data_IF_313008731495
#
_entry.id   IF_313008731495
#
_cell.length_a   1.000
_cell.length_b   1.000
_cell.length_c   1.000
_cell.angle_alpha   90.00
_cell.angle_beta   90.00
_cell.angle_gamma   90.00
#
_symmetry.space_group_name_H-M   'P 1'
#
loop_
_entity.id
_entity.type
_entity.pdbx_description
1 polymer ?
#
# COMPACT_ATOMS: atom_id res chain seq x y z
N UNK A 1 16.80 -5.15 54.71
CA UNK A 1 15.40 -5.70 54.61
C UNK A 1 14.86 -4.58 53.56
N UNK A 2 14.75 -4.08 52.27
CA UNK A 2 14.42 -3.09 51.05
C UNK A 2 13.05 -3.32 50.98
N UNK A 3 11.98 -3.10 51.00
CA UNK A 3 10.96 -3.86 50.65
C UNK A 3 10.51 -2.81 49.05
N UNK A 4 10.61 -3.76 47.76
CA UNK A 4 10.70 -3.46 46.48
C UNK A 4 9.20 -3.58 46.39
N UNK A 5 8.68 -2.26 46.74
CA UNK A 5 7.50 -1.81 46.08
C UNK A 5 7.50 -1.83 45.07
N UNK A 6 6.41 -3.03 44.48
CA UNK A 6 6.05 -2.40 43.20
C UNK A 6 5.06 -2.03 42.52
N UNK A 7 5.45 -0.59 42.15
CA UNK A 7 4.13 0.63 42.25
C UNK A 7 3.48 -0.43 40.64
N UNK A 8 2.36 -0.40 40.80
CA UNK A 8 1.27 -1.41 40.37
C UNK A 8 1.11 -0.03 38.84
N UNK A 9 1.85 0.44 37.94
CA UNK A 9 1.90 1.00 36.83
C UNK A 9 0.52 0.49 35.49
N UNK A 10 0.00 -0.31 35.75
CA UNK A 10 -1.33 -0.96 35.02
C UNK A 10 -2.44 -0.38 34.67
N UNK A 11 -2.40 1.54 35.17
CA UNK A 11 -3.11 2.18 35.10
C UNK A 11 -2.35 3.71 34.08
N UNK A 12 -1.76 3.25 33.11
CA UNK A 12 -1.41 3.95 32.18
C UNK A 12 -2.55 3.37 30.99
N UNK A 13 -3.12 4.08 30.77
CA UNK A 13 -4.28 4.28 29.43
C UNK A 13 -3.22 4.34 28.05
N UNK A 14 -2.11 2.80 27.90
CA UNK A 14 -1.58 3.26 26.46
C UNK A 14 -2.64 3.43 25.61
N UNK A 15 -2.83 3.74 24.59
CA UNK A 15 -4.11 4.31 23.21
C UNK A 15 -3.36 2.49 22.90
N UNK A 16 -4.52 1.18 22.35
CA UNK A 16 -3.90 0.82 21.53
C UNK A 16 -3.73 0.90 20.47
N UNK A 17 -2.48 -0.01 20.04
CA UNK A 17 -1.77 0.62 18.60
C UNK A 17 -2.75 0.17 17.29
N UNK A 18 -3.03 1.13 16.97
CA UNK A 18 -4.24 1.94 16.19
C UNK A 18 -3.77 0.95 15.07
N UNK A 19 -4.98 -0.49 14.73
CA UNK A 19 -4.59 -1.33 13.60
C UNK A 19 -4.81 -0.95 12.06
N UNK A 20 -3.57 -0.82 11.51
CA UNK A 20 -3.49 -0.62 10.28
C UNK A 20 -4.53 -0.89 9.00
N UNK A 21 -5.58 -0.38 8.73
CA UNK A 21 -6.13 -0.53 7.38
C UNK A 21 -5.38 -0.73 6.31
N UNK A 22 -5.00 -2.14 5.83
CA UNK A 22 -4.75 -2.37 4.26
C UNK A 22 -5.98 -2.51 3.44
N UNK A 23 -5.84 -1.70 2.67
CA UNK A 23 -6.70 -2.55 1.04
C UNK A 23 -5.96 -2.35 0.09
N UNK A 24 -6.12 -4.18 -0.84
CA UNK A 24 -5.31 -4.25 -1.63
C UNK A 24 -6.50 -4.07 -2.96
N UNK A 25 -5.83 -3.98 -4.23
CA UNK A 25 -6.56 -3.64 -5.42
C UNK A 25 -6.18 -4.77 -6.18
N UNK A 26 -6.88 -5.26 -6.99
CA UNK A 26 -6.59 -6.15 -8.02
C UNK A 26 -6.26 -5.59 -9.53
N UNK A 27 -6.23 -6.52 -10.41
CA UNK A 27 -5.45 -6.01 -11.91
C UNK A 27 -7.10 -5.07 -12.54
N UNK A 28 -8.25 -5.21 -12.05
CA UNK A 28 -9.19 -4.98 -12.36
C UNK A 28 -9.72 -3.35 -11.69
N UNK A 29 -8.78 -3.08 -11.20
CA UNK A 29 -9.09 -1.66 -9.95
C UNK A 29 -10.23 -1.73 -8.56
N UNK A 30 -10.44 -3.30 -8.78
CA UNK A 30 -11.53 -3.36 -7.66
C UNK A 30 -10.45 -3.60 -6.21
N UNK A 31 -11.23 -3.39 -5.35
CA UNK A 31 -10.85 -3.86 -3.62
C UNK A 31 -10.83 -4.68 -3.50
N UNK A 32 -9.63 -5.47 -3.12
CA UNK A 32 -9.71 -7.17 -2.74
C UNK A 32 -9.00 -7.40 -1.58
N UNK A 33 -9.74 -7.85 -0.55
CA UNK A 33 -9.14 -8.30 0.53
C UNK A 33 -7.60 -9.23 0.36
N UNK A 34 -7.59 -9.77 -0.54
CA UNK A 34 -6.99 -11.07 -0.69
C UNK A 34 -5.20 -10.38 -1.70
N UNK A 35 -4.75 -10.60 -0.32
CA UNK A 35 -2.96 -10.40 -0.98
C UNK A 35 -2.45 -10.94 -2.22
N UNK A 36 -2.98 -12.39 -1.87
CA UNK A 36 -2.48 -13.10 -3.02
C UNK A 36 -3.05 -12.63 -4.48
N UNK A 37 -4.02 -11.45 -5.11
CA UNK A 37 -4.27 -10.57 -5.98
C UNK A 37 -4.06 -9.02 -6.05
N UNK A 38 -3.88 -8.61 -5.49
CA UNK A 38 -3.43 -7.29 -4.94
C UNK A 38 -1.82 -7.02 -5.77
N UNK A 39 -2.29 -6.09 -7.27
CA UNK A 39 -1.48 -4.91 -7.69
C UNK A 39 -0.85 -3.94 -7.14
N UNK A 40 -1.77 -3.24 -6.36
CA UNK A 40 -1.58 -2.02 -5.85
C UNK A 40 -2.01 -2.37 -4.35
N UNK A 41 -1.84 -1.63 -3.42
CA UNK A 41 -1.61 -1.98 -1.69
C UNK A 41 -1.86 -0.32 -0.89
N UNK A 42 -2.91 -0.07 -0.50
CA UNK A 42 -3.56 1.19 0.07
C UNK A 42 -3.09 0.89 1.99
N UNK A 43 -2.28 1.12 2.56
CA UNK A 43 -2.37 1.35 4.06
C UNK A 43 -2.63 2.73 4.69
N UNK A 44 -3.69 2.69 5.12
CA UNK A 44 -4.02 3.85 5.94
C UNK A 44 -3.56 3.66 7.66
N UNK A 45 -2.96 4.51 7.84
CA UNK A 45 -2.72 4.17 8.92
C UNK A 45 -2.95 5.45 9.76
N UNK A 46 -3.97 5.50 11.13
CA UNK A 46 -4.47 6.29 11.83
C UNK A 46 -3.57 6.31 12.41
N UNK A 47 -3.00 7.83 13.21
CA UNK A 47 -1.52 7.44 14.24
C UNK A 47 -2.49 7.98 15.64
N UNK A 48 -3.87 8.48 15.43
CA UNK A 48 -4.42 9.20 16.68
C UNK A 48 -5.56 9.97 16.16
N UNK A 49 -6.59 10.51 17.08
CA UNK A 49 -7.84 11.09 16.74
C UNK A 49 -7.90 11.74 15.61
N UNK A 50 -6.97 12.57 15.04
CA UNK A 50 -7.01 13.65 13.56
C UNK A 50 -5.79 13.24 12.84
N UNK A 51 -4.47 12.41 13.49
CA UNK A 51 -3.86 12.45 11.98
C UNK A 51 -3.83 11.11 11.36
N UNK A 52 -4.32 11.30 10.22
CA UNK A 52 -4.55 9.94 9.28
C UNK A 52 -3.60 10.15 7.66
N UNK A 53 -2.43 9.24 8.08
CA UNK A 53 -1.40 9.14 7.68
C UNK A 53 -1.85 7.82 6.56
N UNK A 54 -1.57 8.51 5.42
CA UNK A 54 -2.10 7.40 3.58
C UNK A 54 -0.96 7.10 3.17
N UNK A 55 -0.54 5.85 3.17
CA UNK A 55 0.47 5.44 2.35
C UNK A 55 0.43 4.63 1.19
N UNK A 56 0.62 4.70 -0.33
CA UNK A 56 0.20 4.09 -1.48
C UNK A 56 1.50 3.29 -1.90
N UNK A 57 1.00 2.30 -2.51
CA UNK A 57 2.77 1.14 -2.66
C UNK A 57 2.16 0.85 -4.18
N UNK A 58 2.88 0.65 -5.12
CA UNK A 58 2.19 -0.12 -6.48
C UNK A 58 3.69 -1.74 -6.71
N UNK A 59 3.05 -2.49 -6.85
CA UNK A 59 4.13 -3.47 -7.31
C UNK A 59 5.27 -2.65 -8.45
N UNK A 60 6.58 -2.64 -7.96
CA UNK A 60 7.45 -1.96 -8.95
C UNK A 60 8.45 -3.25 -9.04
N UNK A 61 9.36 -3.57 -10.14
CA UNK A 61 10.14 -4.58 -10.54
C UNK A 61 10.91 -4.25 -11.58
N UNK A 62 11.98 -4.80 -12.10
CA UNK A 62 12.35 -4.45 -13.55
C UNK A 62 13.13 -2.96 -13.87
N UNK A 63 12.76 -1.62 -12.82
CA UNK A 63 12.61 -0.74 -13.46
C UNK A 63 11.58 -0.04 -13.93
N UNK A 64 10.26 -0.45 -13.51
CA UNK A 64 9.25 -0.68 -13.86
C UNK A 64 7.94 -0.90 -13.38
N UNK A 65 6.86 -0.28 -13.34
CA UNK A 65 5.71 -0.70 -12.48
C UNK A 65 5.28 -1.57 -13.06
N UNK A 66 4.30 -2.92 -12.03
CA UNK A 66 3.95 -3.81 -13.23
C UNK A 66 2.28 -3.48 -14.03
N UNK A 67 2.82 -4.01 -15.16
CA UNK A 67 1.67 -4.24 -15.64
C UNK A 67 0.51 -5.35 -15.85
N UNK A 68 -0.64 -5.41 -15.09
CA UNK A 68 -1.63 -6.48 -15.25
C UNK A 68 -2.08 -6.88 -16.35
N UNK A 69 -2.52 -6.11 -17.44
CA UNK A 69 -2.84 -6.61 -19.09
C UNK A 69 -1.72 -6.79 -19.60
N UNK A 70 -0.52 -7.05 -19.24
CA UNK A 70 0.74 -7.05 -20.76
C UNK A 70 0.62 -9.25 -20.26
N UNK A 71 1.69 -9.72 -21.29
CA UNK A 71 1.09 -11.00 -21.65
C UNK A 71 2.19 -11.77 -20.59
N UNK A 72 2.85 -11.26 -19.24
CA UNK A 72 3.70 -11.87 -18.41
C UNK A 72 3.67 -11.56 -16.88
N UNK A 73 2.01 -11.08 -16.68
CA UNK A 73 1.98 -11.08 -15.51
C UNK A 73 2.21 -11.64 -14.61
N UNK A 74 1.95 -13.22 -14.91
CA UNK A 74 1.93 -13.72 -14.24
C UNK A 74 3.23 -14.36 -13.66
N UNK A 75 4.09 -14.66 -14.65
CA UNK A 75 5.65 -15.26 -14.66
C UNK A 75 6.50 -14.31 -14.16
N UNK A 76 6.12 -13.09 -13.97
CA UNK A 76 6.79 -11.68 -13.60
C UNK A 76 6.92 -11.41 -12.04
N UNK A 77 5.27 -11.97 -11.41
CA UNK A 77 5.64 -11.02 -10.38
C UNK A 77 6.07 -11.15 -9.13
N UNK A 78 6.53 -12.34 -8.68
CA UNK A 78 7.88 -12.95 -7.90
C UNK A 78 9.00 -12.05 -7.68
N UNK A 79 9.67 -11.28 -8.76
CA UNK A 79 10.41 -10.38 -9.38
C UNK A 79 9.47 -8.89 -8.34
N UNK A 80 8.73 -8.39 -8.97
CA UNK A 80 8.44 -7.14 -8.36
C UNK A 80 8.05 -7.04 -6.96
N UNK A 81 8.26 -6.09 -6.28
CA UNK A 81 8.16 -5.37 -4.61
C UNK A 81 7.23 -4.32 -4.32
N UNK A 82 6.37 -4.20 -3.85
CA UNK A 82 5.61 -2.91 -3.51
C UNK A 82 7.06 -1.91 -2.77
N UNK A 83 6.15 -1.24 -3.97
CA UNK A 83 7.60 0.48 -3.27
C UNK A 83 6.40 1.33 -3.04
N UNK A 84 6.33 2.06 -2.59
CA UNK A 84 5.95 3.40 -2.03
C UNK A 84 6.02 4.24 -3.14
N UNK A 85 4.48 4.65 -3.25
CA UNK A 85 4.38 5.87 -4.57
C UNK A 85 3.99 7.22 -4.15
N UNK A 86 4.13 8.36 -5.12
CA UNK A 86 3.05 9.61 -4.42
C UNK A 86 1.36 8.99 -4.86
N UNK A 87 0.82 9.97 -4.53
CA UNK A 87 -1.19 9.89 -4.82
C UNK A 87 -1.10 9.94 -5.98
N UNK A 88 -0.69 10.78 -6.69
CA UNK A 88 -0.75 10.84 -8.37
C UNK A 88 -0.91 9.81 -9.12
N UNK A 89 0.99 9.45 -8.60
CA UNK A 89 0.86 8.11 -9.45
C UNK A 89 -0.28 7.13 -9.31
N UNK A 90 -0.30 7.10 -7.55
CA UNK A 90 -1.41 6.23 -7.76
C UNK A 90 -2.74 6.03 -8.36
N UNK A 91 -3.46 7.47 -8.43
CA UNK A 91 -4.83 7.31 -8.68
C UNK A 91 -4.12 7.21 -10.75
N UNK A 92 -3.63 7.51 -11.04
CA UNK A 92 -3.28 7.47 -12.11
C UNK A 92 -2.92 5.60 -13.06
N UNK A 93 -2.22 5.05 -11.83
CA UNK A 93 -2.39 3.88 -11.79
C UNK A 93 -3.69 2.91 -12.02
N UNK A 94 -4.31 3.62 -10.76
CA UNK A 94 -5.74 3.06 -10.63
C UNK A 94 -6.85 3.07 -11.79
N UNK A 95 -6.83 4.59 -12.21
CA UNK A 95 -7.18 4.85 -13.74
C UNK A 95 -6.97 3.93 -14.22
N UNK A 96 -5.84 3.68 -14.37
CA UNK A 96 -5.22 2.31 -15.87
C UNK A 96 -5.86 1.44 -15.45
N UNK A 97 -6.00 0.55 -14.49
CA UNK A 97 -6.48 -0.79 -14.17
C UNK A 97 -8.09 -1.18 -14.32
N UNK A 98 -8.90 0.74 -14.14
CA UNK A 98 -9.87 0.74 -14.71
C UNK A 98 -10.55 0.66 -16.39
N UNK A 99 -9.44 1.45 -16.74
CA UNK A 99 -9.74 2.19 -17.87
C UNK A 99 -9.42 0.99 -19.00
N UNK A 100 -8.28 0.46 -18.76
CA UNK A 100 -6.89 -0.25 -19.36
C UNK A 100 -6.58 0.65 -20.30
N UNK A 101 -6.35 1.84 -20.15
CA UNK A 101 -6.10 2.88 -20.95
C UNK A 101 -3.95 3.31 -20.79
N UNK A 102 -3.10 2.87 -22.09
CA UNK A 102 -2.19 2.96 -21.59
C UNK A 102 -1.42 4.62 -21.40
N UNK A 103 -2.17 5.18 -21.38
CA UNK A 103 -2.04 6.87 -21.23
C UNK A 103 -1.82 7.03 -19.83
N UNK A 104 -2.14 6.38 -18.99
CA UNK A 104 -2.46 6.65 -17.10
C UNK A 104 -1.47 5.92 -16.88
N UNK A 105 -0.74 4.11 -17.45
CA UNK A 105 -0.22 3.97 -16.74
C UNK A 105 1.28 4.37 -16.76
N UNK A 106 1.51 5.26 -18.25
CA UNK A 106 2.73 6.05 -18.72
C UNK A 106 2.47 7.60 -18.19
N UNK A 107 1.53 7.63 -17.32
CA UNK A 107 1.53 8.86 -16.50
C UNK A 107 2.19 8.52 -15.00
N UNK A 108 1.79 7.34 -14.81
CA UNK A 108 2.49 6.95 -13.19
C UNK A 108 3.63 6.43 -13.55
N UNK A 109 3.64 5.81 -14.44
CA UNK A 109 5.45 5.21 -14.70
C UNK A 109 6.46 6.48 -14.25
N UNK A 110 5.83 7.82 -14.83
CA UNK A 110 6.64 9.42 -15.01
C UNK A 110 6.98 9.53 -13.33
N UNK A 111 5.62 9.24 -12.61
CA UNK A 111 5.33 10.11 -11.79
C UNK A 111 6.45 9.25 -10.54
N UNK A 112 7.06 7.91 -10.55
CA UNK A 112 7.35 7.02 -9.79
C UNK A 112 8.95 7.04 -10.16
N UNK A 113 9.63 7.67 -11.05
CA UNK A 113 10.60 7.43 -11.81
C UNK A 113 10.81 8.58 -11.16
N UNK A 114 10.94 10.01 -11.34
CA UNK A 114 10.96 11.55 -10.77
C UNK A 114 11.12 11.38 -9.36
#
# INVERSE_FOLDING_TARGET
MGRGEKEDVSNLDLPDPLNPEITFYDTKGQKVTNQNEGVAKSVKTVLSYDNISIQQFILYGRGEILDPHGVDFRSNRNFYKFKKVPKDAFDNYIKYLKSKNTLYFTRARRLITE
#
